data_IF_384126595103
#
_entry.id   IF_384126595103
#
_cell.length_a   1.000
_cell.length_b   1.000
_cell.length_c   1.000
_cell.angle_alpha   90.00
_cell.angle_beta   90.00
_cell.angle_gamma   90.00
#
_symmetry.space_group_name_H-M   'P 1'
#
loop_
_entity.id
_entity.type
_entity.pdbx_description
1 polymer ?
#
# COMPACT_ATOMS: atom_id res chain seq x y z
N UNK A 1 8.20 21.61 -12.20
CA UNK A 1 8.63 20.69 -12.07
C UNK A 1 10.16 20.60 -12.24
N UNK A 2 11.19 20.46 -10.91
CA UNK A 2 12.61 20.44 -11.04
C UNK A 2 12.87 19.32 -12.07
N UNK A 3 14.56 18.96 -11.99
CA UNK A 3 14.82 18.10 -12.93
C UNK A 3 15.00 16.80 -12.20
N UNK A 4 14.82 17.13 -10.67
CA UNK A 4 15.76 16.05 -10.03
C UNK A 4 13.82 15.29 -9.56
N UNK A 5 12.94 15.87 -9.53
CA UNK A 5 11.69 15.54 -9.33
C UNK A 5 11.15 15.17 -11.07
N UNK A 6 11.19 15.05 -11.82
CA UNK A 6 10.93 14.64 -13.22
C UNK A 6 11.76 13.06 -13.28
N UNK A 7 12.49 13.26 -13.01
CA UNK A 7 13.62 11.40 -12.68
C UNK A 7 12.98 10.98 -12.17
N UNK A 8 12.56 11.30 -11.21
CA UNK A 8 12.11 10.69 -9.63
C UNK A 8 10.51 9.67 -10.21
N UNK A 9 9.55 10.73 -10.56
CA UNK A 9 8.36 10.80 -11.01
C UNK A 9 8.62 9.37 -12.13
N UNK A 10 9.33 9.77 -13.45
CA UNK A 10 9.59 8.51 -14.48
C UNK A 10 10.18 7.79 -14.24
N UNK A 11 11.45 7.61 -13.01
CA UNK A 11 11.63 6.10 -12.43
C UNK A 11 10.78 5.44 -11.58
N UNK A 12 9.83 6.09 -10.59
CA UNK A 12 9.32 5.83 -10.25
C UNK A 12 7.96 4.54 -10.80
N UNK A 13 7.52 4.95 -11.80
CA UNK A 13 6.37 4.30 -12.74
C UNK A 13 7.20 3.35 -13.86
N UNK A 14 8.30 3.34 -13.92
CA UNK A 14 9.29 2.39 -14.68
C UNK A 14 9.59 1.23 -13.49
N UNK A 15 9.90 1.34 -12.27
CA UNK A 15 10.34 0.72 -10.79
C UNK A 15 9.32 -0.01 -10.80
N UNK A 16 7.89 0.65 -10.51
CA UNK A 16 6.43 -0.58 -10.20
C UNK A 16 6.20 -1.36 -11.39
N UNK A 17 6.46 -0.92 -12.89
CA UNK A 17 5.90 -1.82 -14.18
C UNK A 17 6.92 -2.89 -14.12
N UNK A 18 8.38 -2.95 -14.00
CA UNK A 18 9.12 -3.49 -14.94
C UNK A 18 9.94 -4.00 -13.60
N UNK A 19 10.28 -3.95 -11.96
CA UNK A 19 11.06 -4.08 -11.49
C UNK A 19 12.67 -4.04 -11.69
N UNK A 20 13.21 -3.31 -10.35
CA UNK A 20 14.26 -2.97 -10.09
C UNK A 20 15.26 -3.74 -11.19
N UNK A 21 15.52 -4.97 -11.13
CA UNK A 21 16.34 -5.55 -12.09
C UNK A 21 16.38 -5.27 -13.59
N UNK A 22 15.18 -5.01 -14.14
CA UNK A 22 15.14 -5.32 -15.29
C UNK A 22 15.41 -3.52 -15.69
N UNK A 23 15.25 -2.39 -14.97
CA UNK A 23 15.14 -0.80 -15.72
C UNK A 23 16.83 -0.82 -15.47
N UNK A 24 17.57 -0.11 -16.05
CA UNK A 24 18.81 0.68 -15.84
C UNK A 24 19.12 2.30 -15.95
N UNK A 25 19.64 2.59 -15.72
CA UNK A 25 20.37 4.33 -15.44
C UNK A 25 20.28 4.53 -17.29
N UNK A 26 20.26 4.09 -18.13
CA UNK A 26 20.43 4.22 -19.81
C UNK A 26 18.62 4.54 -20.03
N UNK A 27 18.17 3.65 -19.43
CA UNK A 27 16.44 3.56 -19.62
C UNK A 27 15.69 4.75 -18.90
N UNK A 28 16.16 4.96 -17.93
CA UNK A 28 15.76 6.18 -17.01
C UNK A 28 15.70 7.72 -17.76
N UNK A 29 17.40 7.68 -18.44
CA UNK A 29 17.78 9.07 -18.59
C UNK A 29 17.02 9.44 -20.07
N UNK A 30 16.77 7.87 -20.88
CA UNK A 30 16.09 8.05 -22.21
C UNK A 30 14.58 8.24 -22.04
N UNK A 31 14.15 7.85 -20.99
CA UNK A 31 12.88 8.02 -20.62
C UNK A 31 12.31 9.60 -20.06
N UNK A 32 13.38 10.43 -19.63
CA UNK A 32 13.56 11.21 -19.15
C UNK A 32 13.60 12.57 -20.24
N UNK A 33 14.47 11.65 -21.31
CA UNK A 33 14.94 12.82 -22.24
C UNK A 33 16.21 13.62 -21.88
N UNK A 34 16.93 13.21 -21.15
CA UNK A 34 18.52 13.92 -20.72
C UNK A 34 19.58 12.71 -21.06
N UNK A 35 20.61 13.57 -21.06
CA UNK A 35 21.70 12.69 -21.00
C UNK A 35 22.44 12.09 -19.50
N UNK A 36 23.10 11.04 -20.26
CA UNK A 36 23.43 10.10 -18.68
C UNK A 36 24.28 10.98 -17.87
N UNK A 37 24.98 11.53 -18.34
CA UNK A 37 25.92 12.66 -17.43
C UNK A 37 25.12 13.49 -16.52
N UNK A 38 23.78 14.21 -17.45
CA UNK A 38 23.32 15.00 -16.23
C UNK A 38 22.23 13.80 -14.84
N UNK A 39 21.70 12.60 -15.53
CA UNK A 39 21.10 11.67 -13.98
C UNK A 39 22.39 11.64 -13.45
N UNK A 40 23.44 10.95 -13.70
CA UNK A 40 24.61 10.73 -12.95
C UNK A 40 25.36 11.85 -12.02
N UNK A 41 24.93 12.95 -12.50
CA UNK A 41 24.89 14.42 -11.80
C UNK A 41 24.21 14.87 -10.63
N UNK A 42 22.54 13.81 -10.79
CA UNK A 42 21.85 13.85 -10.05
C UNK A 42 21.72 12.85 -9.30
N UNK A 43 21.82 11.93 -9.37
CA UNK A 43 22.04 10.43 -8.71
C UNK A 43 23.30 9.59 -9.25
N UNK A 44 23.83 9.67 -8.34
CA UNK A 44 25.33 9.09 -8.36
C UNK A 44 25.21 7.34 -8.78
N UNK A 45 24.42 7.08 -8.75
CA UNK A 45 24.24 5.26 -8.91
C UNK A 45 22.52 5.29 -8.84
N UNK A 46 22.17 3.87 -9.46
CA UNK A 46 20.41 3.54 -9.92
C UNK A 46 19.86 2.73 -7.72
N UNK A 47 20.89 2.87 -6.97
CA UNK A 47 20.42 2.81 -5.63
C UNK A 47 19.90 3.66 -5.02
N UNK A 48 20.63 4.98 -5.28
CA UNK A 48 20.19 6.20 -4.61
C UNK A 48 18.84 7.00 -5.32
N UNK A 49 18.99 6.91 -6.86
CA UNK A 49 17.51 7.05 -7.35
C UNK A 49 16.47 5.93 -7.16
N UNK A 50 16.45 5.10 -6.82
CA UNK A 50 15.71 3.89 -6.03
C UNK A 50 15.41 4.54 -5.12
N UNK A 51 15.96 4.62 -3.98
CA UNK A 51 15.37 5.18 -2.60
C UNK A 51 15.03 6.35 -3.06
N UNK A 52 15.44 7.55 -3.50
CA UNK A 52 14.14 8.54 -3.36
C UNK A 52 12.92 8.08 -4.40
N UNK A 53 12.90 7.26 -5.38
CA UNK A 53 11.86 6.93 -5.42
C UNK A 53 10.71 6.61 -4.39
N UNK A 54 11.23 5.14 -3.89
CA UNK A 54 10.34 4.79 -2.70
C UNK A 54 10.10 5.72 -1.45
N UNK A 55 11.39 6.74 -1.36
CA UNK A 55 10.48 7.88 -0.19
C UNK A 55 9.30 8.69 -0.56
N UNK A 56 9.63 9.21 -1.90
CA UNK A 56 8.71 9.85 -2.97
C UNK A 56 6.99 9.26 -2.66
N UNK A 57 7.31 7.56 -2.93
CA UNK A 57 6.20 7.14 -3.36
C UNK A 57 5.14 6.79 -1.43
N UNK A 58 6.22 6.98 -0.54
CA UNK A 58 6.17 6.55 0.70
C UNK A 58 5.20 7.92 1.32
N UNK A 59 5.69 8.95 1.32
CA UNK A 59 5.42 10.25 1.18
C UNK A 59 3.88 10.80 0.58
N UNK A 60 3.54 10.25 -0.35
CA UNK A 60 2.20 10.40 -1.29
C UNK A 60 1.08 9.57 -0.75
N UNK A 61 1.53 8.37 -0.59
CA UNK A 61 1.08 7.44 0.06
C UNK A 61 0.18 8.10 1.41
N UNK A 62 1.15 8.55 2.17
CA UNK A 62 0.98 9.28 3.66
C UNK A 62 -0.23 10.25 3.32
N UNK A 63 -0.11 11.27 2.51
CA UNK A 63 -0.47 12.79 2.55
C UNK A 63 -2.07 11.99 1.64
N UNK A 64 -1.87 10.89 0.89
CA UNK A 64 -3.15 10.55 0.41
C UNK A 64 -4.16 9.58 1.83
N UNK A 65 -3.69 9.16 2.51
CA UNK A 65 -4.17 8.58 3.50
C UNK A 65 -5.30 9.50 4.84
N UNK A 66 -3.96 11.02 4.41
CA UNK A 66 -4.17 12.00 5.44
C UNK A 66 -5.57 12.40 5.05
N UNK A 67 -5.65 12.82 3.75
CA UNK A 67 -6.62 13.16 2.69
C UNK A 67 -7.92 12.38 3.02
N UNK A 68 -7.60 11.02 2.58
CA UNK A 68 -9.21 10.30 3.05
C UNK A 68 -9.53 10.48 4.60
N UNK A 69 -8.95 10.04 5.65
CA UNK A 69 -9.38 10.66 6.82
C UNK A 69 -9.68 11.55 7.16
N UNK A 70 -9.33 12.54 6.62
CA UNK A 70 -10.07 14.25 6.50
C UNK A 70 -11.47 14.45 6.12
N UNK A 71 -11.40 13.94 4.78
CA UNK A 71 -12.69 13.76 4.25
C UNK A 71 -14.08 12.42 3.72
N UNK A 72 -13.77 11.78 4.81
CA UNK A 72 -14.54 10.65 4.72
C UNK A 72 -15.60 10.98 6.68
N UNK A 73 -16.66 10.71 5.89
CA UNK A 73 -18.03 11.21 7.07
C UNK A 73 -18.07 10.07 8.48
N UNK A 74 -17.07 8.82 8.38
CA UNK A 74 -16.68 8.08 9.36
C UNK A 74 -15.58 7.24 8.76
N UNK A 75 -15.62 6.21 9.91
CA UNK A 75 -14.09 5.35 9.94
C UNK A 75 -14.70 4.49 8.95
N UNK A 76 -15.73 3.43 8.52
CA UNK A 76 -15.86 2.91 7.90
C UNK A 76 -15.28 3.24 6.24
N UNK A 77 -15.65 4.52 6.22
CA UNK A 77 -16.36 4.69 5.07
C UNK A 77 -14.46 5.01 4.43
N UNK A 78 -13.48 6.05 5.21
CA UNK A 78 -12.38 6.11 5.83
C UNK A 78 -11.38 5.05 5.25
N UNK A 79 -12.05 3.89 6.11
CA UNK A 79 -11.60 2.29 5.81
C UNK A 79 -11.57 1.55 4.34
N UNK A 80 -12.59 1.70 4.00
CA UNK A 80 -13.29 1.72 2.15
C UNK A 80 -12.49 1.98 1.63
N UNK A 81 -12.68 3.51 1.04
CA UNK A 81 -11.09 4.42 0.78
C UNK A 81 -10.23 3.91 0.73
N UNK A 82 -9.33 3.49 1.93
CA UNK A 82 -8.15 2.90 1.73
C UNK A 82 -8.19 1.64 1.06
N UNK A 83 -8.60 0.75 1.58
CA UNK A 83 -8.95 -0.51 0.96
C UNK A 83 -9.16 -0.71 -0.48
N UNK A 84 -9.69 0.27 -1.29
CA UNK A 84 -9.79 0.57 -2.79
C UNK A 84 -8.53 0.75 -3.29
N UNK A 85 -7.90 2.13 -2.83
CA UNK A 85 -6.80 2.47 -3.13
C UNK A 85 -5.86 1.15 -3.09
N UNK A 86 -5.68 0.76 -1.82
CA UNK A 86 -5.11 -0.38 -1.88
C UNK A 86 -5.14 -1.92 -2.98
N UNK A 87 -6.04 -2.03 -3.05
CA UNK A 87 -6.51 -2.95 -4.31
C UNK A 87 -6.01 -2.29 -5.36
N UNK A 88 -6.62 -1.16 -6.06
CA UNK A 88 -5.74 -0.49 -7.20
C UNK A 88 -4.20 -0.65 -7.20
N UNK A 89 -3.46 -0.17 -5.89
CA UNK A 89 -1.83 -0.11 -6.65
C UNK A 89 -1.78 -1.66 -6.32
N UNK A 90 -2.32 -2.83 -5.76
CA UNK A 90 -2.12 -4.35 -5.52
C UNK A 90 -2.16 -4.66 -7.48
N UNK A 91 -2.91 -4.29 -8.01
CA UNK A 91 -3.30 -4.71 -9.19
C UNK A 91 -2.50 -4.53 -10.34
N UNK A 92 -1.68 -2.33 -9.98
CA UNK A 92 -0.51 -1.93 -10.38
C UNK A 92 0.68 -2.37 -10.17
N UNK A 93 0.97 -2.97 -8.87
CA UNK A 93 2.40 -3.45 -8.91
C UNK A 93 3.01 -4.70 -9.76
N UNK A 94 4.18 -4.91 -10.03
CA UNK A 94 4.00 -6.21 -10.66
C UNK A 94 5.00 -6.73 -9.36
N UNK A 95 4.53 -8.22 -9.41
CA UNK A 95 5.60 -9.10 -8.47
C UNK A 95 6.81 -9.00 -8.86
N UNK A 96 7.34 -8.70 -10.13
CA UNK A 96 9.32 -8.63 -10.49
C UNK A 96 9.45 -7.65 -9.00
N UNK A 97 8.64 -6.32 -9.05
CA UNK A 97 8.99 -5.17 -8.23
C UNK A 97 9.58 -5.76 -6.64
N UNK A 98 8.23 -6.67 -6.26
CA UNK A 98 7.99 -7.04 -4.91
C UNK A 98 9.42 -7.76 -4.65
N UNK A 99 9.63 -9.09 -5.66
CA UNK A 99 10.93 -9.98 -5.75
C UNK A 99 12.09 -9.95 -5.62
N UNK A 100 12.37 -8.66 -6.21
CA UNK A 100 13.74 -7.68 -7.03
C UNK A 100 13.78 -6.51 -5.83
N UNK A 101 12.96 -6.20 -4.63
CA UNK A 101 13.21 -5.16 -4.02
C UNK A 101 13.56 -6.08 -2.52
N UNK A 102 12.88 -7.39 -2.08
CA UNK A 102 13.61 -8.27 -1.51
C UNK A 102 15.43 -8.79 -1.65
N UNK A 103 15.16 -8.75 -2.66
CA UNK A 103 16.46 -9.88 -3.56
C UNK A 103 17.89 -8.83 -3.90
N UNK A 104 17.50 -7.87 -3.75
CA UNK A 104 18.57 -6.56 -4.46
C UNK A 104 18.31 -5.88 -2.98
N UNK A 105 17.78 -5.50 -2.52
CA UNK A 105 17.53 -4.22 -1.79
C UNK A 105 17.29 -4.31 -0.41
N UNK A 106 17.37 -5.56 0.18
CA UNK A 106 16.94 -5.82 1.45
C UNK A 106 16.93 -5.07 2.79
N UNK A 107 18.18 -4.53 2.94
CA UNK A 107 17.65 -3.00 3.84
C UNK A 107 16.74 -2.41 3.89
N UNK A 108 16.55 -1.90 2.31
CA UNK A 108 15.50 -0.93 1.68
C UNK A 108 14.14 -1.61 2.34
N UNK A 109 13.92 -3.27 1.83
CA UNK A 109 13.30 -4.02 2.12
C UNK A 109 12.59 -4.17 3.79
N UNK A 110 13.85 -4.37 4.64
CA UNK A 110 13.30 -4.64 6.01
C UNK A 110 13.15 -3.08 6.50
N UNK A 111 13.38 -2.07 6.27
CA UNK A 111 13.13 -0.68 6.58
C UNK A 111 11.80 -0.73 6.51
N UNK A 112 10.86 -1.03 5.41
CA UNK A 112 9.85 -1.21 5.25
C UNK A 112 8.73 -1.78 5.92
N UNK A 113 9.34 -3.34 6.51
CA UNK A 113 8.80 -4.16 7.67
C UNK A 113 9.17 -3.23 9.22
N UNK A 114 9.97 -2.63 9.16
CA UNK A 114 10.36 -2.22 10.81
C UNK A 114 9.07 -1.05 10.79
N UNK A 115 8.01 -0.65 9.94
CA UNK A 115 6.66 -0.04 9.71
C UNK A 115 5.88 -0.93 10.46
N UNK A 116 5.81 -1.97 10.66
CA UNK A 116 4.57 -3.15 11.00
C UNK A 116 3.78 -2.29 12.26
N UNK A 117 4.80 -2.02 12.83
CA UNK A 117 4.25 -1.51 14.23
C UNK A 117 3.80 -0.10 14.17
N UNK A 118 4.17 0.77 13.52
CA UNK A 118 3.23 1.64 13.09
C UNK A 118 2.03 1.48 12.35
N UNK A 119 1.60 0.45 11.15
CA UNK A 119 0.88 0.07 10.52
C UNK A 119 -0.27 -0.59 11.62
N UNK A 120 -0.19 -1.10 12.76
CA UNK A 120 -0.67 -2.26 13.71
C UNK A 120 -1.35 -1.01 14.71
N UNK A 121 -0.84 -0.23 14.87
CA UNK A 121 -0.77 1.25 16.02
C UNK A 121 -1.94 1.79 15.10
N UNK A 122 -1.90 2.40 13.74
CA UNK A 122 -2.81 3.09 13.18
C UNK A 122 -3.97 2.67 12.85
N UNK A 123 -4.21 1.47 12.28
CA UNK A 123 -5.34 0.89 12.53
C UNK A 123 -6.09 0.31 13.83
N UNK A 124 -5.41 -0.25 14.68
CA UNK A 124 -5.61 0.12 16.06
C UNK A 124 -6.44 1.29 16.37
N UNK A 125 -5.77 2.45 16.03
CA UNK A 125 -6.06 3.99 16.44
C UNK A 125 -7.82 3.96 15.80
N UNK A 126 -7.98 3.46 14.57
CA UNK A 126 -8.63 3.55 13.81
C UNK A 126 -10.01 2.83 14.12
N UNK A 127 -9.66 1.23 14.60
CA UNK A 127 -10.76 0.42 15.30
C UNK A 127 -10.96 1.42 16.76
N UNK A 128 -10.51 1.65 17.25
CA UNK A 128 -10.83 3.04 18.69
C UNK A 128 -12.02 3.73 17.90
N UNK A 129 -11.38 4.44 16.90
CA UNK A 129 -12.67 5.73 16.59
C UNK A 129 -13.44 5.05 16.29
N UNK A 130 -13.63 3.81 15.61
CA UNK A 130 -15.06 3.52 14.94
C UNK A 130 -15.79 2.70 16.06
N UNK A 131 -15.21 2.06 17.78
CA UNK A 131 -15.89 2.00 18.46
C UNK A 131 -16.61 2.91 18.97
N UNK A 132 -15.77 4.40 19.23
CA UNK A 132 -16.55 5.49 19.29
C UNK A 132 -17.86 6.27 18.85
N UNK A 133 -17.67 5.75 17.46
CA UNK A 133 -18.90 6.46 16.48
C UNK A 133 -19.83 5.09 16.64
N UNK A 134 -19.67 3.78 17.04
CA UNK A 134 -20.87 2.90 17.36
C UNK A 134 -20.54 1.94 16.33
N UNK A 135 -19.38 1.76 15.72
CA UNK A 135 -19.51 1.41 14.02
C UNK A 135 -19.03 -0.41 14.08
N UNK A 136 -17.62 -0.50 15.76
CA UNK A 136 -17.39 -1.50 16.02
C UNK A 136 -18.20 -1.84 17.32
N UNK A 137 -17.73 -3.36 16.86
CA UNK A 137 -18.01 -4.23 18.74
C UNK A 137 -16.97 -3.07 19.63
N UNK A 138 -17.69 -3.00 20.84
CA UNK A 138 -16.80 -2.47 22.06
C UNK A 138 -15.85 -3.54 22.66
N UNK A 139 -16.38 -5.00 22.76
CA UNK A 139 -15.60 -6.07 23.33
C UNK A 139 -14.62 -6.33 22.33
N UNK A 140 -14.55 -5.74 21.42
CA UNK A 140 -12.75 -6.56 20.50
C UNK A 140 -11.90 -5.60 20.95
N UNK A 141 -10.53 -6.38 21.39
CA UNK A 141 -9.55 -5.39 21.70
C UNK A 141 -8.92 -4.86 20.29
N UNK A 142 -8.54 -3.36 20.02
CA UNK A 142 -8.60 -3.12 18.69
C UNK A 142 -6.84 -2.94 18.37
N UNK A 143 -6.06 -3.56 19.05
CA UNK A 143 -4.90 -4.11 19.08
C UNK A 143 -4.65 -5.51 18.57
N UNK A 144 -5.30 -5.92 19.43
CA UNK A 144 -4.91 -7.63 18.74
C UNK A 144 -6.22 -7.79 17.53
N UNK A 145 -6.91 -7.14 16.72
CA UNK A 145 -7.86 -7.05 15.85
C UNK A 145 -6.71 -6.68 15.05
N UNK A 146 -6.30 -5.16 14.90
CA UNK A 146 -5.45 -4.60 13.84
C UNK A 146 -3.68 -5.93 13.85
N UNK A 147 -3.42 -6.72 14.90
CA UNK A 147 -2.50 -7.60 14.94
C UNK A 147 -3.26 -8.22 13.63
N UNK A 148 -3.76 -9.21 13.95
CA UNK A 148 -4.40 -10.05 13.01
C UNK A 148 -4.58 -9.95 11.73
N UNK A 149 -5.05 -8.88 11.73
CA UNK A 149 -5.60 -8.51 9.94
C UNK A 149 -4.54 -8.15 9.60
N UNK A 150 -3.11 -7.22 10.24
CA UNK A 150 -2.05 -7.06 9.75
C UNK A 150 -0.97 -7.92 9.20
N UNK A 151 -1.11 -9.37 10.12
CA UNK A 151 -0.30 -10.61 9.95
C UNK A 151 -0.83 -11.11 9.10
N UNK A 152 -2.17 -11.24 8.61
CA UNK A 152 -3.35 -12.01 7.22
C UNK A 152 -2.74 -11.17 6.27
N UNK A 153 -2.87 -9.96 6.08
CA UNK A 153 -1.93 -9.24 5.63
C UNK A 153 -0.66 -9.46 4.72
N UNK A 154 -0.06 -9.12 5.75
CA UNK A 154 1.64 -9.77 5.48
C UNK A 154 1.23 -11.26 4.78
N UNK A 155 0.90 -12.34 5.32
CA UNK A 155 1.24 -13.63 4.81
C UNK A 155 0.78 -13.37 3.15
N UNK A 156 -0.58 -12.93 2.87
CA UNK A 156 -1.02 -12.79 1.50
C UNK A 156 0.22 -11.89 1.00
N UNK A 157 1.01 -10.70 1.37
CA UNK A 157 1.73 -10.26 0.34
C UNK A 157 2.90 -11.31 0.67
N UNK A 158 4.10 -11.79 1.65
CA UNK A 158 4.87 -12.63 1.47
C UNK A 158 4.93 -13.66 0.85
N UNK A 159 3.90 -14.88 0.83
CA UNK A 159 3.16 -16.37 0.69
C UNK A 159 2.34 -16.33 -0.41
N UNK A 160 2.34 -15.89 -1.33
CA UNK A 160 1.09 -15.95 -2.36
C UNK A 160 0.56 -17.29 -2.49
N UNK A 161 -0.21 -17.81 -2.21
CA UNK A 161 -0.47 -19.01 -2.59
C UNK A 161 -1.82 -19.55 -3.14
N UNK A 162 -2.79 -18.41 -3.45
CA UNK A 162 -3.75 -18.47 -4.11
C UNK A 162 -4.35 -19.62 -5.40
N UNK A 163 -2.97 -19.03 -5.99
CA UNK A 163 -2.73 -19.76 -7.30
C UNK A 163 -2.69 -21.47 -7.34
N UNK A 164 -2.18 -21.90 -6.18
CA UNK A 164 -2.53 -23.35 -6.01
C UNK A 164 -3.84 -23.66 -5.87
N UNK A 165 -4.93 -23.17 -5.26
CA UNK A 165 -6.15 -23.56 -5.56
C UNK A 165 -6.88 -22.82 -6.23
N UNK A 166 -6.19 -22.21 -7.68
CA UNK A 166 -7.16 -21.50 -8.53
C UNK A 166 -7.71 -20.20 -8.10
N UNK A 167 -7.23 -19.16 -7.22
CA UNK A 167 -7.64 -18.31 -6.96
C UNK A 167 -7.07 -16.58 -6.92
N UNK A 168 -7.73 -16.02 -7.50
CA UNK A 168 -6.60 -14.82 -7.87
C UNK A 168 -6.65 -13.91 -6.32
N UNK A 169 -5.63 -13.56 -6.15
CA UNK A 169 -4.88 -13.02 -5.05
C UNK A 169 -5.50 -11.43 -4.94
N UNK A 170 -5.94 -11.09 -5.67
CA UNK A 170 -7.28 -9.72 -5.41
C UNK A 170 -8.43 -9.99 -4.71
N UNK A 171 -9.20 -11.01 -5.60
CA UNK A 171 -10.27 -11.95 -4.84
C UNK A 171 -10.00 -12.52 -3.17
N UNK A 172 -8.72 -12.81 -2.83
CA UNK A 172 -8.13 -13.18 -1.56
C UNK A 172 -7.88 -11.69 -0.96
N UNK A 173 -7.61 -10.96 -1.41
CA UNK A 173 -7.16 -9.35 -1.00
C UNK A 173 -8.45 -8.96 -0.53
N UNK A 174 -9.61 -9.03 -1.25
CA UNK A 174 -11.22 -8.37 -1.28
C UNK A 174 -11.79 -9.13 0.04
N UNK A 175 -11.56 -10.80 -0.34
CA UNK A 175 -12.41 -11.10 0.73
C UNK A 175 -11.88 -11.19 2.26
N UNK A 176 -10.72 -10.92 2.49
CA UNK A 176 -9.93 -10.92 3.44
C UNK A 176 -10.08 -9.55 4.40
N UNK A 177 -10.12 -8.21 3.82
CA UNK A 177 -10.81 -7.17 4.10
C UNK A 177 -12.06 -7.18 4.27
N UNK A 178 -13.28 -7.30 3.49
CA UNK A 178 -14.11 -7.38 3.51
C UNK A 178 -14.76 -8.27 4.75
N UNK A 179 -14.48 -9.41 5.14
CA UNK A 179 -14.54 -10.33 6.41
C UNK A 179 -14.22 -9.59 7.62
N UNK A 180 -12.88 -8.99 7.21
CA UNK A 180 -12.40 -8.36 8.85
C UNK A 180 -13.29 -7.18 9.43
N UNK A 181 -13.72 -6.86 8.49
CA UNK A 181 -14.23 -5.23 8.64
C UNK A 181 -15.94 -6.05 9.17
N UNK A 182 -17.03 -6.96 8.26
CA UNK A 182 -17.88 -7.63 8.75
C UNK A 182 -17.74 -8.44 10.36
N UNK A 183 -16.29 -8.70 10.39
CA UNK A 183 -15.96 -9.58 11.69
C UNK A 183 -16.43 -8.91 12.75
N UNK A 184 -15.55 -7.59 12.64
CA UNK A 184 -15.39 -6.66 13.71
C UNK A 184 -16.79 -5.69 13.94
N UNK A 185 -18.04 -5.56 13.09
CA UNK A 185 -18.56 -4.85 12.52
C UNK A 185 -19.96 -4.90 13.87
N UNK A 186 -20.34 -3.44 14.46
CA UNK A 186 -22.12 -4.11 14.75
C UNK A 186 -23.17 -4.34 13.54
N UNK A 187 -24.28 -4.19 13.80
CA UNK A 187 -25.44 -3.91 13.12
C UNK A 187 -25.55 -2.69 12.25
N UNK A 188 -25.64 -1.50 12.68
CA UNK A 188 -24.97 -0.11 12.02
C UNK A 188 -23.67 -0.32 11.32
N UNK A 189 -22.63 -1.14 11.59
CA UNK A 189 -21.40 -0.92 10.93
C UNK A 189 -21.44 -1.95 9.95
N UNK A 190 -22.45 -3.16 10.08
CA UNK A 190 -22.75 -4.14 8.95
C UNK A 190 -23.85 -3.33 7.74
N UNK A 191 -24.73 -2.64 8.00
CA UNK A 191 -25.42 -1.54 7.20
C UNK A 191 -24.80 -0.61 6.50
N UNK A 192 -23.17 0.17 6.82
CA UNK A 192 -22.76 0.92 6.53
C UNK A 192 -21.84 0.24 5.22
N UNK A 193 -21.49 -1.14 5.96
CA UNK A 193 -20.42 -1.68 4.45
C UNK A 193 -20.94 -1.93 3.67
N UNK A 194 -22.37 -2.51 4.02
CA UNK A 194 -23.77 -2.51 2.50
C UNK A 194 -24.33 -1.57 1.69
N UNK A 195 -23.72 -0.56 2.37
CA UNK A 195 -24.30 0.81 1.92
C UNK A 195 -22.87 1.32 0.81
N UNK A 196 -21.59 0.89 1.40
CA UNK A 196 -20.11 1.43 0.79
C UNK A 196 -20.25 0.28 -0.57
N UNK A 197 -20.81 -1.06 -0.33
CA UNK A 197 -20.39 -1.48 -1.26
C UNK A 197 -21.42 -1.58 -2.46
N UNK A 198 -23.03 -1.39 -2.44
CA UNK A 198 -23.28 -0.61 -3.65
C UNK A 198 -23.06 0.60 -4.08
N UNK A 199 -22.50 1.25 -3.29
CA UNK A 199 -22.34 3.02 -3.81
C UNK A 199 -20.95 2.37 -4.98
N UNK A 200 -20.26 1.98 -4.61
CA UNK A 200 -19.07 1.07 -5.67
C UNK A 200 -19.26 -0.10 -6.75
N UNK A 201 -20.56 -0.71 -7.26
CA UNK A 201 -20.50 -1.79 -8.11
C UNK A 201 -21.35 -0.63 -9.48
#
# INVERSE_FOLDING_TARGET
MDTKERIVAECSQMLMSMGPASMTMDDVARACGISKRTLYETFPDKRTLIVECLHREHEAKNAQMKEIFNTSSNCFEAMYRVYQRARKMYEATSMAFINDIKRLYPDIFEKHIENEKTVITGIASVLRQAQEEGLVINRINPEIAAFLFSQSMHELHENPKGAKYGFKEEDIFDHLFISFLRGVATIKGIEMIEYLEQQNQ
#
